data_IF_445648782066
#
_entry.id   IF_445648782066
#
_cell.length_a   1.000
_cell.length_b   1.000
_cell.length_c   1.000
_cell.angle_alpha   90.00
_cell.angle_beta   90.00
_cell.angle_gamma   90.00
#
_symmetry.space_group_name_H-M   'P 1'
#
loop_
_entity.id
_entity.type
_entity.pdbx_description
1 polymer ?
#
# COMPACT_ATOMS: atom_id res chain seq x y z
N UNK A 1 26.03 37.47 20.43
CA UNK A 1 25.35 37.60 19.80
C UNK A 1 24.95 36.80 18.77
N UNK A 2 23.33 36.52 19.01
CA UNK A 2 22.53 35.67 18.44
C UNK A 2 22.39 35.11 16.93
N UNK A 3 22.66 33.37 16.69
CA UNK A 3 22.62 33.44 15.41
C UNK A 3 21.14 32.37 15.86
N UNK A 4 20.14 32.60 16.04
CA UNK A 4 18.44 32.28 16.10
C UNK A 4 18.98 30.96 14.80
N UNK A 5 18.22 30.03 15.44
CA UNK A 5 17.58 28.92 14.54
C UNK A 5 17.41 29.43 12.90
N UNK A 6 18.34 28.55 12.06
CA UNK A 6 18.08 28.16 10.80
C UNK A 6 17.47 27.37 10.53
N UNK A 7 15.96 27.62 10.90
CA UNK A 7 15.04 26.46 10.62
C UNK A 7 14.68 26.41 9.24
N UNK A 8 15.72 25.57 8.12
CA UNK A 8 14.67 25.65 6.93
C UNK A 8 13.52 25.24 6.86
N UNK A 9 13.33 26.36 5.35
CA UNK A 9 11.44 26.52 5.40
C UNK A 9 10.69 25.00 5.04
N UNK A 10 9.75 24.82 5.57
CA UNK A 10 9.32 23.28 5.22
C UNK A 10 9.24 23.15 3.44
N UNK A 11 9.62 21.58 3.05
CA UNK A 11 9.57 21.55 1.90
C UNK A 11 8.27 21.57 1.21
N UNK A 12 8.07 22.59 0.00
CA UNK A 12 6.63 22.56 -0.69
C UNK A 12 6.12 21.10 -1.71
N UNK A 13 5.11 19.94 -1.40
CA UNK A 13 4.96 19.00 -2.01
C UNK A 13 3.78 19.67 -2.91
N UNK A 14 3.83 18.90 -4.18
CA UNK A 14 2.56 18.60 -4.89
C UNK A 14 2.06 17.45 -5.40
N UNK A 15 0.98 16.71 -4.72
CA UNK A 15 0.45 15.69 -4.74
C UNK A 15 -0.45 14.75 -6.06
N UNK A 16 -0.12 14.45 -7.19
CA UNK A 16 -0.52 14.10 -7.75
C UNK A 16 -1.53 12.50 -7.76
N UNK A 17 -2.37 12.54 -8.35
CA UNK A 17 -3.27 11.56 -8.28
C UNK A 17 -3.51 11.37 -6.49
N UNK A 18 -3.62 12.18 -5.98
CA UNK A 18 -3.57 12.27 -4.42
C UNK A 18 -5.01 11.35 -3.77
N UNK A 19 -5.84 11.03 -4.67
CA UNK A 19 -7.21 9.89 -4.26
C UNK A 19 -7.69 10.27 -2.35
N UNK A 20 -6.95 9.30 -1.79
CA UNK A 20 -7.75 9.83 -0.25
C UNK A 20 -6.48 10.63 0.56
N UNK A 21 -5.56 10.93 0.19
CA UNK A 21 -4.44 11.27 0.42
C UNK A 21 -3.39 10.46 1.49
N UNK A 22 -3.19 9.37 0.67
CA UNK A 22 -2.13 8.23 1.54
C UNK A 22 -0.78 9.09 1.38
N UNK A 23 -0.48 9.68 0.31
CA UNK A 23 0.77 10.28 0.25
C UNK A 23 0.94 11.46 0.86
N UNK A 24 -0.14 12.25 1.38
CA UNK A 24 -0.15 13.67 2.49
C UNK A 24 0.14 12.53 3.63
N UNK A 25 -0.73 12.03 4.24
CA UNK A 25 -0.43 10.81 5.64
C UNK A 25 0.86 10.36 5.52
N UNK A 26 1.74 9.76 4.39
CA UNK A 26 3.22 9.56 4.55
C UNK A 26 3.74 10.71 4.75
N UNK A 27 3.86 12.30 4.61
CA UNK A 27 4.56 13.07 4.70
C UNK A 27 4.33 13.39 6.15
N UNK A 28 3.27 13.59 6.95
CA UNK A 28 2.80 13.94 8.31
C UNK A 28 3.24 12.34 9.14
N UNK A 29 3.50 10.97 8.23
CA UNK A 29 4.15 10.15 9.48
C UNK A 29 5.50 10.49 9.80
N UNK A 30 6.42 10.84 8.14
CA UNK A 30 7.65 10.84 8.12
C UNK A 30 8.36 12.28 9.12
N UNK A 31 7.44 12.88 9.44
CA UNK A 31 8.20 13.68 10.81
C UNK A 31 8.60 15.25 9.98
N UNK A 32 8.85 15.33 8.98
CA UNK A 32 10.06 15.87 8.14
C UNK A 32 9.12 17.35 7.68
N UNK A 33 9.80 18.52 7.78
CA UNK A 33 9.24 19.74 7.91
C UNK A 33 8.91 19.85 6.17
N UNK A 34 7.69 19.46 5.62
CA UNK A 34 7.09 19.51 4.59
C UNK A 34 5.48 19.58 4.53
N UNK A 35 5.22 20.20 3.79
CA UNK A 35 3.78 20.73 3.84
C UNK A 35 3.21 20.55 2.11
N UNK A 36 1.90 20.33 1.78
CA UNK A 36 1.15 19.92 0.29
C UNK A 36 0.79 21.16 -0.17
N UNK A 37 1.43 22.05 -1.08
CA UNK A 37 0.80 23.25 -1.52
C UNK A 37 -0.19 22.66 -2.15
N UNK A 38 -0.41 21.70 -3.18
CA UNK A 38 -1.37 21.34 -3.94
C UNK A 38 -1.84 20.03 -4.41
N UNK A 39 -2.98 19.29 -4.47
CA UNK A 39 -3.42 18.48 -4.24
C UNK A 39 -4.32 18.02 -5.59
N UNK A 40 -4.14 16.81 -6.27
CA UNK A 40 -4.90 16.72 -7.77
C UNK A 40 -5.46 15.44 -7.57
N UNK A 41 -6.46 15.40 -8.02
CA UNK A 41 -7.71 14.04 -8.61
C UNK A 41 -9.01 14.34 -8.58
N UNK A 42 -8.94 13.75 -10.21
CA UNK A 42 -10.36 13.50 -10.59
C UNK A 42 -11.65 13.11 -10.33
N UNK A 43 -11.07 11.98 -9.02
CA UNK A 43 -12.16 11.51 -8.63
C UNK A 43 -12.93 12.16 -7.53
N UNK A 44 -14.04 12.02 -7.64
CA UNK A 44 -15.24 12.72 -6.67
C UNK A 44 -15.41 12.37 -5.45
N UNK A 45 -15.43 11.08 -5.14
CA UNK A 45 -15.27 10.19 -4.11
C UNK A 45 -14.21 10.30 -3.47
N UNK A 46 -13.07 9.89 -3.91
CA UNK A 46 -11.95 10.40 -3.46
C UNK A 46 -11.64 12.00 -2.78
N UNK A 47 -11.90 12.86 -3.72
CA UNK A 47 -12.04 14.01 -3.08
C UNK A 47 -12.11 14.64 -2.07
N UNK A 48 -13.72 13.82 -2.31
CA UNK A 48 -14.69 13.91 -0.88
C UNK A 48 -13.94 13.38 0.17
N UNK A 49 -13.58 12.14 0.25
CA UNK A 49 -12.88 11.86 1.56
C UNK A 49 -11.39 12.37 1.83
N UNK A 50 -10.87 13.08 0.89
CA UNK A 50 -9.88 14.21 1.12
C UNK A 50 -9.92 15.32 1.79
N UNK A 51 -11.07 15.77 1.24
CA UNK A 51 -11.46 17.69 1.74
C UNK A 51 -11.63 17.11 2.73
N UNK A 52 -12.16 15.94 3.58
CA UNK A 52 -13.03 15.55 4.90
C UNK A 52 -11.75 15.98 6.14
N UNK A 53 -10.84 15.13 5.55
CA UNK A 53 -9.27 15.07 6.18
C UNK A 53 -8.22 16.39 6.51
N UNK A 54 -8.51 16.61 5.13
CA UNK A 54 -7.39 18.10 4.85
C UNK A 54 -8.17 19.19 4.44
N UNK A 55 -9.20 19.60 5.08
CA UNK A 55 -9.96 20.62 4.34
C UNK A 55 -9.10 22.29 4.20
N UNK A 56 -7.98 22.24 4.56
CA UNK A 56 -7.35 23.42 4.38
C UNK A 56 -6.39 23.48 3.77
N UNK A 57 -6.36 22.30 2.15
CA UNK A 57 -5.10 21.61 1.76
C UNK A 57 -6.23 22.33 0.11
N UNK A 58 -5.08 23.04 -0.84
CA UNK A 58 -5.62 23.43 -2.01
C UNK A 58 -5.75 22.26 -2.95
N UNK A 59 -6.95 21.39 -2.97
CA UNK A 59 -7.47 20.36 -3.53
C UNK A 59 -8.19 20.50 -5.00
N UNK A 60 -7.45 20.60 -5.91
CA UNK A 60 -7.81 20.66 -7.65
C UNK A 60 -8.42 19.47 -8.48
N UNK A 61 -9.95 19.37 -7.80
CA UNK A 61 -10.59 18.20 -8.99
C UNK A 61 -10.57 18.80 -10.13
N UNK A 62 -9.51 18.56 -10.85
CA UNK A 62 -9.73 18.66 -12.53
C UNK A 62 -8.10 17.68 -13.03
N UNK A 63 -8.50 17.55 -13.99
CA UNK A 63 -7.89 16.55 -15.41
C UNK A 63 -6.33 17.35 -15.27
N UNK A 64 -5.15 16.72 -15.10
CA UNK A 64 -3.71 17.18 -14.77
C UNK A 64 -3.04 17.83 -16.06
N UNK A 65 -3.94 17.43 -17.34
CA UNK A 65 -3.58 17.73 -18.70
C UNK A 65 -4.25 18.93 -18.84
N UNK A 66 -5.60 19.14 -18.50
CA UNK A 66 -5.69 20.41 -18.13
C UNK A 66 -5.14 22.11 -17.53
N UNK A 67 -4.24 21.12 -16.73
CA UNK A 67 -3.27 22.68 -15.66
C UNK A 67 -1.84 22.88 -16.95
N UNK A 68 -1.87 24.58 -16.72
CA UNK A 68 -0.72 24.78 -17.60
C UNK A 68 0.58 24.86 -17.02
N UNK A 69 1.61 25.48 -17.95
CA UNK A 69 3.20 25.14 -17.38
C UNK A 69 3.31 26.30 -16.12
N UNK A 70 2.72 27.54 -16.47
CA UNK A 70 2.53 28.83 -15.52
C UNK A 70 2.05 28.63 -13.95
N UNK A 71 0.91 27.20 -13.88
CA UNK A 71 0.58 26.86 -13.08
C UNK A 71 1.40 25.79 -11.74
N UNK A 72 2.01 24.59 -12.93
CA UNK A 72 3.16 24.24 -12.20
C UNK A 72 3.85 25.08 -11.80
N UNK A 73 4.29 25.62 -12.62
CA UNK A 73 5.48 26.74 -12.07
C UNK A 73 5.30 28.02 -10.86
N UNK A 74 3.98 27.99 -10.56
CA UNK A 74 3.32 28.97 -9.32
C UNK A 74 3.14 28.39 -7.97
N UNK A 75 2.93 26.80 -7.94
CA UNK A 75 3.41 26.27 -6.49
C UNK A 75 4.83 25.95 -5.99
N UNK A 76 6.20 26.44 -6.98
CA UNK A 76 7.28 26.58 -6.59
C UNK A 76 7.54 25.31 -5.79
N UNK A 77 6.73 23.81 -6.10
CA UNK A 77 6.97 22.79 -5.60
C UNK A 77 8.79 22.56 -5.71
N UNK A 78 9.05 21.94 -4.35
CA UNK A 78 10.32 21.42 -3.84
C UNK A 78 10.07 19.90 -4.43
N UNK A 79 9.10 19.20 -4.35
CA UNK A 79 8.74 17.65 -4.20
C UNK A 79 7.59 17.51 -5.08
N UNK A 80 7.44 16.80 -6.05
CA UNK A 80 6.60 15.88 -6.63
C UNK A 80 6.11 14.67 -5.77
N UNK A 81 5.08 14.07 -5.68
CA UNK A 81 5.00 13.15 -5.29
C UNK A 81 3.23 12.50 -5.98
N UNK A 82 3.66 11.07 -6.44
CA UNK A 82 2.11 10.72 -7.21
C UNK A 82 2.26 8.84 -7.29
N UNK A 83 1.04 8.92 -7.77
CA UNK A 83 0.43 7.40 -7.87
C UNK A 83 0.04 7.31 -8.83
N UNK A 84 0.31 7.38 -10.32
CA UNK A 84 -0.12 7.41 -11.66
C UNK A 84 -1.02 6.14 -11.78
N UNK A 85 -2.15 5.91 -12.69
CA UNK A 85 -2.57 5.04 -12.72
C UNK A 85 -2.19 3.96 -13.75
N UNK A 86 -2.30 2.82 -13.01
CA UNK A 86 -1.70 1.74 -13.98
C UNK A 86 -2.12 0.50 -14.98
N UNK A 87 -3.01 1.28 -15.67
CA UNK A 87 -3.94 0.21 -16.39
C UNK A 87 -3.63 1.12 -17.81
N UNK A 88 -2.86 -0.52 -18.84
CA UNK A 88 -2.89 -1.67 -19.19
C UNK A 88 -1.44 -2.46 -18.42
N UNK A 89 -0.85 -2.40 -17.97
CA UNK A 89 0.25 -2.65 -17.70
C UNK A 89 0.01 -4.91 -17.50
N UNK A 90 -1.17 -4.76 -17.24
CA UNK A 90 -1.01 -6.40 -16.64
C UNK A 90 -1.57 -7.47 -17.81
N UNK A 91 -1.90 -7.03 -19.25
CA UNK A 91 -2.20 -7.78 -20.37
C UNK A 91 -1.03 -8.17 -21.54
N UNK A 92 -1.08 -9.13 -20.94
CA UNK A 92 0.62 -10.15 -22.05
C UNK A 92 -0.06 -10.35 -22.99
N UNK A 93 0.60 -9.44 -23.88
CA UNK A 93 0.32 -9.90 -25.49
C UNK A 93 -0.38 -8.27 -26.27
N UNK A 94 -0.41 -6.93 -25.41
CA UNK A 94 -0.98 -5.65 -26.30
C UNK A 94 0.27 -4.87 -26.03
N UNK A 95 1.23 -4.62 -27.41
CA UNK A 95 1.74 -3.76 -27.45
C UNK A 95 1.60 -2.24 -27.04
N UNK A 96 1.09 -1.71 -26.45
CA UNK A 96 -0.45 -0.44 -26.81
C UNK A 96 -0.04 0.85 -25.22
N UNK A 97 0.95 0.52 -24.54
CA UNK A 97 1.13 1.21 -22.89
C UNK A 97 0.98 2.58 -23.41
N UNK A 98 1.37 3.34 -24.37
CA UNK A 98 1.30 5.17 -24.67
C UNK A 98 0.12 5.14 -25.25
N UNK A 99 -0.88 4.76 -26.49
CA UNK A 99 -1.83 4.72 -26.63
C UNK A 99 -2.99 4.75 -25.45
N UNK A 100 -3.13 4.70 -24.16
CA UNK A 100 -4.43 4.26 -23.18
C UNK A 100 -4.45 5.72 -23.21
N UNK A 101 -5.37 6.26 -22.51
CA UNK A 101 -5.85 7.48 -22.37
C UNK A 101 -5.99 7.53 -21.21
N UNK A 102 -5.38 6.70 -20.11
CA UNK A 102 -4.87 6.60 -18.84
C UNK A 102 -3.71 7.31 -18.09
N UNK A 103 -2.85 6.33 -19.26
CA UNK A 103 -1.30 7.43 -19.34
C UNK A 103 -1.00 8.60 -19.70
N UNK A 104 -2.00 8.68 -20.60
CA UNK A 104 -1.90 10.55 -20.86
C UNK A 104 -1.27 11.48 -20.13
N UNK A 105 -1.99 11.23 -18.88
CA UNK A 105 -1.70 12.52 -17.59
C UNK A 105 -0.51 12.12 -16.80
N UNK A 106 0.05 10.80 -17.15
CA UNK A 106 1.22 10.85 -16.61
C UNK A 106 2.23 11.58 -17.64
N UNK A 107 2.68 10.96 -19.11
CA UNK A 107 3.14 11.66 -19.97
C UNK A 107 3.17 13.07 -20.37
N UNK A 108 2.26 13.71 -19.88
CA UNK A 108 1.76 15.00 -19.61
C UNK A 108 2.58 15.45 -18.80
N UNK A 109 2.34 15.01 -17.38
CA UNK A 109 3.56 15.42 -16.33
C UNK A 109 5.26 15.90 -16.73
N UNK A 110 5.14 14.47 -17.56
CA UNK A 110 6.69 14.03 -17.61
C UNK A 110 7.31 15.13 -18.78
N UNK A 111 6.69 15.49 -19.72
CA UNK A 111 6.33 16.57 -20.78
C UNK A 111 6.47 17.92 -20.14
N UNK A 112 5.75 18.56 -18.99
CA UNK A 112 5.70 19.99 -18.02
C UNK A 112 7.08 19.09 -17.75
N UNK A 113 7.48 18.39 -16.63
CA UNK A 113 9.26 18.13 -15.95
C UNK A 113 9.92 19.03 -17.45
N UNK A 114 9.86 18.86 -18.25
CA UNK A 114 11.09 18.96 -19.44
C UNK A 114 10.90 20.27 -19.77
N UNK A 115 9.65 20.91 -19.59
CA UNK A 115 9.96 22.93 -20.06
C UNK A 115 9.59 23.21 -18.68
N UNK A 116 9.90 22.86 -17.41
CA UNK A 116 9.89 23.72 -16.24
C UNK A 116 11.24 24.18 -16.10
N UNK A 117 11.00 25.51 -16.08
CA UNK A 117 12.54 26.73 -15.75
C UNK A 117 13.45 26.31 -14.29
N UNK A 118 12.43 25.56 -12.99
CA UNK A 118 13.11 26.07 -12.20
C UNK A 118 12.14 24.05 -11.46
N UNK A 119 12.52 22.62 -11.82
CA UNK A 119 11.51 21.80 -11.79
C UNK A 119 12.15 21.07 -10.06
N UNK A 120 11.42 20.64 -9.32
CA UNK A 120 11.10 20.16 -8.05
C UNK A 120 12.79 19.17 -7.79
N UNK A 121 13.35 19.40 -6.44
CA UNK A 121 14.43 18.82 -6.40
C UNK A 121 14.50 17.65 -6.16
N UNK A 122 12.81 16.73 -5.91
CA UNK A 122 13.07 15.69 -5.35
C UNK A 122 11.49 15.47 -6.10
N UNK A 123 11.21 13.73 -6.73
CA UNK A 123 10.35 13.10 -6.91
C UNK A 123 10.16 11.59 -6.01
N UNK A 124 8.87 11.88 -5.85
CA UNK A 124 8.72 9.72 -5.11
C UNK A 124 7.32 9.90 -6.21
N UNK A 125 7.38 8.43 -6.73
CA UNK A 125 6.34 7.55 -7.80
C UNK A 125 5.76 6.11 -6.87
N UNK A 126 4.52 5.87 -6.89
CA UNK A 126 4.46 4.54 -6.38
C UNK A 126 3.69 4.22 -8.01
N UNK A 127 3.93 2.87 -7.89
CA UNK A 127 3.47 1.86 -9.25
C UNK A 127 2.61 0.63 -8.52
N UNK A 128 2.66 0.01 -9.70
CA UNK A 128 2.33 -1.55 -9.29
C UNK A 128 3.48 -2.72 -9.79
N UNK A 129 3.78 -3.86 -8.87
CA UNK A 129 4.83 -4.68 -9.59
C UNK A 129 4.36 -4.91 -11.25
N UNK A 130 5.24 -5.16 -12.12
CA UNK A 130 5.20 -4.30 -13.33
C UNK A 130 5.45 -3.42 -14.57
N UNK A 131 5.41 -2.31 -13.63
CA UNK A 131 5.02 -1.17 -14.02
C UNK A 131 7.26 -0.76 -14.35
N UNK A 132 7.86 -1.50 -13.80
CA UNK A 132 9.21 -1.38 -13.96
C UNK A 132 9.40 -2.07 -15.46
N UNK A 133 8.95 -3.05 -15.78
CA UNK A 133 8.81 -3.48 -16.95
C UNK A 133 8.39 -2.52 -18.79
N UNK A 134 7.26 -1.67 -18.23
CA UNK A 134 7.01 -0.65 -18.93
C UNK A 134 7.35 0.67 -20.31
N UNK A 135 6.92 0.58 -20.94
CA UNK A 135 7.31 1.77 -22.10
C UNK A 135 7.54 2.74 -21.03
N UNK A 136 6.35 2.94 -20.30
CA UNK A 136 6.11 4.16 -19.26
C UNK A 136 7.29 4.80 -18.48
N UNK A 137 7.80 3.74 -17.66
CA UNK A 137 8.64 2.98 -16.73
C UNK A 137 9.86 4.10 -17.78
N UNK A 138 10.32 3.37 -18.51
CA UNK A 138 11.36 3.73 -19.54
C UNK A 138 11.50 5.25 -20.23
N UNK A 139 10.43 5.72 -20.54
CA UNK A 139 10.12 7.53 -21.02
C UNK A 139 10.45 8.12 -19.67
N UNK A 140 10.20 7.28 -18.19
CA UNK A 140 10.25 8.61 -16.88
C UNK A 140 11.55 8.70 -16.85
N UNK A 141 12.35 7.36 -16.55
CA UNK A 141 14.01 7.20 -16.45
C UNK A 141 14.73 8.53 -17.35
N UNK A 142 14.29 8.15 -18.97
CA UNK A 142 14.76 9.29 -19.82
C UNK A 142 14.57 10.86 -19.60
N UNK A 143 13.43 10.90 -18.98
CA UNK A 143 12.78 12.02 -18.19
C UNK A 143 13.79 12.71 -17.32
N UNK A 144 13.65 11.88 -16.52
CA UNK A 144 14.66 12.04 -15.02
C UNK A 144 16.11 12.55 -15.25
N UNK A 145 16.50 11.61 -16.28
CA UNK A 145 17.80 11.55 -16.54
C UNK A 145 18.28 13.04 -17.53
N UNK A 146 17.57 13.56 -18.39
CA UNK A 146 17.70 14.37 -19.32
C UNK A 146 17.52 15.97 -18.46
N UNK A 147 16.38 15.52 -17.45
CA UNK A 147 16.35 16.49 -16.50
C UNK A 147 17.49 16.58 -15.73
N UNK A 148 18.29 15.78 -15.87
CA UNK A 148 19.61 15.97 -14.42
C UNK A 148 19.49 15.69 -13.39
N UNK A 149 18.37 14.71 -13.05
CA UNK A 149 18.37 13.30 -12.08
C UNK A 149 19.01 12.30 -11.56
N UNK A 150 19.45 12.42 -10.74
CA UNK A 150 19.47 10.52 -9.96
C UNK A 150 18.54 10.01 -9.67
N UNK A 151 18.39 9.01 -10.03
CA UNK A 151 17.03 7.83 -9.01
C UNK A 151 17.52 6.67 -8.49
N UNK A 152 16.79 5.82 -7.78
CA UNK A 152 16.84 4.52 -7.29
C UNK A 152 15.15 4.49 -6.95
N UNK A 153 14.84 3.07 -7.61
CA UNK A 153 14.24 2.24 -7.87
C UNK A 153 13.73 0.95 -6.83
N UNK A 154 12.62 0.75 -6.35
CA UNK A 154 12.26 -0.03 -5.19
C UNK A 154 11.18 -1.35 -5.77
N UNK A 155 11.24 -2.10 -5.29
CA UNK A 155 9.82 -2.95 -5.10
C UNK A 155 9.93 -3.61 -3.47
N UNK A 156 8.99 -3.08 -3.24
CA UNK A 156 8.31 -3.02 -1.64
C UNK A 156 7.45 -3.34 -0.96
N UNK A 157 7.29 -4.29 -0.20
CA UNK A 157 5.91 -4.61 0.82
C UNK A 157 5.80 -4.25 2.32
N UNK A 158 4.68 -3.98 2.84
CA UNK A 158 4.43 -3.49 4.05
C UNK A 158 4.89 -4.77 4.42
N UNK A 159 4.96 -6.16 4.32
CA UNK A 159 5.44 -7.30 5.22
C UNK A 159 7.11 -7.14 6.02
N UNK A 160 7.65 -6.48 4.71
CA UNK A 160 9.27 -6.07 5.29
C UNK A 160 9.37 -4.73 6.27
N UNK A 161 8.02 -4.25 6.59
CA UNK A 161 8.05 -3.25 7.32
C UNK A 161 7.09 -3.64 8.31
N UNK A 162 7.20 -4.76 8.88
CA UNK A 162 6.48 -5.48 10.12
C UNK A 162 4.43 -5.13 10.19
N UNK A 163 4.31 -4.76 9.03
CA UNK A 163 2.82 -4.67 8.64
C UNK A 163 2.64 -6.00 8.29
N UNK A 164 0.95 -6.73 8.81
CA UNK A 164 0.47 -7.88 8.41
C UNK A 164 -0.39 -7.74 6.88
N UNK A 165 0.28 -7.17 6.03
CA UNK A 165 -0.44 -7.00 4.39
C UNK A 165 0.23 -7.21 3.32
N UNK A 166 0.62 -8.06 2.74
CA UNK A 166 0.82 -8.07 1.17
C UNK A 166 0.09 -7.04 -0.16
N UNK A 167 1.53 -6.07 0.00
CA UNK A 167 0.77 -5.35 -0.95
C UNK A 167 2.47 -4.37 -1.50
N UNK A 168 2.86 -5.40 -2.49
CA UNK A 168 3.82 -5.29 -3.21
C UNK A 168 3.16 -4.26 -4.37
N UNK A 169 4.72 -3.71 -4.13
CA UNK A 169 4.77 -1.74 -5.32
C UNK A 169 6.28 -1.60 -5.50
N UNK A 170 6.14 -1.48 -6.63
CA UNK A 170 7.37 -0.41 -7.75
C UNK A 170 7.24 1.32 -7.25
N UNK A 171 8.56 1.41 -6.38
CA UNK A 171 8.60 3.06 -6.18
C UNK A 171 9.44 3.17 -7.07
N UNK A 172 9.63 4.46 -7.17
CA UNK A 172 10.87 5.38 -7.66
C UNK A 172 11.67 6.43 -6.87
N UNK A 173 12.63 7.07 -6.16
CA UNK A 173 12.79 7.98 -5.94
C UNK A 173 13.69 8.89 -6.79
N UNK A 174 13.92 9.76 -6.77
CA UNK A 174 14.49 10.35 -7.78
C UNK A 174 15.16 11.83 -7.21
N UNK A 175 16.34 12.44 -7.24
CA UNK A 175 16.60 13.91 -6.74
C UNK A 175 17.60 14.42 -7.78
N UNK A 176 17.23 16.07 -7.93
CA UNK A 176 17.83 16.51 -8.62
C UNK A 176 19.31 16.72 -8.30
N UNK A 177 20.32 17.11 -9.27
CA UNK A 177 22.15 17.08 -9.44
C UNK A 177 21.40 18.42 -8.99
N UNK A 178 22.85 19.06 -7.76
CA UNK A 178 23.75 18.28 -7.29
C UNK A 178 23.45 17.39 -5.76
N UNK A 179 22.44 16.87 -5.82
CA UNK A 179 21.34 16.09 -4.69
C UNK A 179 21.97 15.15 -4.94
N UNK A 180 22.79 14.27 -3.84
CA UNK A 180 22.31 12.77 -4.01
C UNK A 180 21.73 12.02 -2.71
N UNK A 181 21.91 10.48 -2.78
CA UNK A 181 21.51 9.40 -1.64
C UNK A 181 22.44 9.14 -1.02
N UNK A 182 21.92 9.39 0.52
CA UNK A 182 23.01 8.58 1.86
C UNK A 182 23.00 7.26 1.73
N UNK A 183 23.19 7.13 0.49
CA UNK A 183 23.38 5.12 0.54
C UNK A 183 23.34 5.00 -1.01
N UNK A 184 24.44 3.89 -1.43
CA UNK A 184 24.94 3.71 -2.77
C UNK A 184 24.06 3.02 -3.19
N UNK A 185 23.53 4.04 -4.39
CA UNK A 185 22.95 3.52 -5.46
C UNK A 185 23.23 2.45 -6.29
N UNK A 186 21.83 1.83 -6.36
CA UNK A 186 22.35 0.73 -7.73
C UNK A 186 21.53 0.67 -8.63
N UNK A 187 21.94 0.13 -9.92
CA UNK A 187 21.19 -0.22 -11.32
C UNK A 187 20.42 -0.97 -10.82
N UNK A 188 20.29 -1.98 -10.16
CA UNK A 188 19.16 -3.01 -10.20
C UNK A 188 18.28 -2.34 -9.11
N UNK A 189 16.88 -2.78 -9.61
CA UNK A 189 15.55 -1.98 -8.41
C UNK A 189 15.88 -3.00 -6.96
N UNK A 190 15.89 -2.02 -5.92
CA UNK A 190 16.07 -2.45 -4.46
C UNK A 190 14.49 -3.36 -4.58
N UNK A 191 15.14 -4.57 -3.80
CA UNK A 191 14.01 -5.47 -2.89
C UNK A 191 14.04 -5.24 -1.40
N UNK A 192 14.35 -4.45 -1.25
CA UNK A 192 14.91 -3.95 0.67
C UNK A 192 15.44 -2.69 0.74
N UNK A 193 14.95 -2.01 2.45
CA UNK A 193 15.34 -0.40 2.29
C UNK A 193 16.99 -0.94 2.76
N UNK A 194 17.47 0.24 2.38
CA UNK A 194 18.97 0.25 2.57
C UNK A 194 19.34 0.08 3.97
N UNK A 195 20.48 -0.36 4.74
CA UNK A 195 20.90 -0.89 5.83
C UNK A 195 21.49 0.57 6.53
N UNK A 196 21.66 1.34 5.98
CA UNK A 196 21.77 2.73 6.91
C UNK A 196 20.75 3.50 6.92
N UNK A 197 19.20 3.01 6.49
CA UNK A 197 18.23 3.75 6.81
C UNK A 197 17.42 4.23 8.03
N UNK A 198 17.53 2.57 8.45
CA UNK A 198 16.41 2.09 9.85
C UNK A 198 17.21 3.12 11.19
N UNK A 199 18.37 3.49 11.37
CA UNK A 199 18.91 4.18 12.38
C UNK A 199 17.95 4.93 12.89
N UNK A 200 16.92 4.87 13.80
CA UNK A 200 15.90 5.97 14.58
C UNK A 200 15.64 5.17 15.70
N UNK A 201 15.72 3.85 15.84
CA UNK A 201 14.99 3.03 16.39
C UNK A 201 15.73 2.29 17.64
N UNK A 202 16.27 2.94 18.92
CA UNK A 202 16.93 2.57 19.75
C UNK A 202 16.09 1.34 20.43
N UNK A 203 15.91 -0.22 20.18
CA UNK A 203 15.75 -0.71 21.45
C UNK A 203 17.08 -1.85 21.93
N UNK A 204 17.27 -1.96 23.13
CA UNK A 204 18.56 -2.54 23.63
C UNK A 204 19.40 -3.25 23.07
N UNK A 205 20.54 -2.98 22.70
CA UNK A 205 21.25 -4.21 22.62
C UNK A 205 21.78 -5.52 23.65
N UNK A 206 21.24 -6.89 23.49
CA UNK A 206 21.80 -7.98 24.53
C UNK A 206 22.85 -8.32 23.09
N UNK A 207 24.02 -8.41 23.91
CA UNK A 207 25.22 -8.83 23.57
C UNK A 207 25.65 -10.13 23.49
N UNK A 208 26.21 -10.54 22.63
CA UNK A 208 26.44 -12.00 22.26
C UNK A 208 26.34 -13.56 23.51
N UNK A 209 26.10 -14.27 22.51
CA UNK A 209 27.23 -15.62 22.73
C UNK A 209 27.43 -16.29 21.35
N UNK A 210 29.42 -16.68 20.94
CA UNK A 210 29.07 -17.11 20.05
C UNK A 210 29.12 -18.74 19.99
N UNK A 211 28.81 -18.92 18.38
CA UNK A 211 29.12 -20.73 18.00
C UNK A 211 28.84 -21.83 18.98
N UNK A 212 28.19 -22.61 18.39
CA UNK A 212 28.34 -23.81 18.75
C UNK A 212 27.50 -24.41 17.24
N UNK A 213 27.75 -25.15 16.33
CA UNK A 213 27.28 -26.36 15.51
C UNK A 213 27.20 -27.29 16.00
N UNK A 214 25.64 -27.71 16.41
CA UNK A 214 25.06 -28.96 16.70
C UNK A 214 24.45 -29.96 15.78
N UNK A 215 24.82 -30.84 14.53
CA UNK A 215 24.32 -31.69 14.05
C UNK A 215 23.33 -32.52 14.82
N UNK A 216 22.48 -32.74 14.92
CA UNK A 216 21.66 -33.75 14.99
C UNK A 216 19.95 -34.08 14.56
N UNK A 217 19.80 -34.75 13.36
CA UNK A 217 18.86 -35.99 13.22
C UNK A 217 17.50 -35.95 13.79
N UNK A 218 17.09 -36.03 11.97
CA UNK A 218 16.11 -36.50 12.02
C UNK A 218 14.91 -37.67 12.75
N UNK A 219 14.48 -37.40 13.51
CA UNK A 219 13.68 -38.28 13.89
C UNK A 219 12.00 -38.05 12.92
N UNK A 220 12.14 -39.14 12.27
CA UNK A 220 10.86 -39.46 11.49
C UNK A 220 9.71 -39.79 12.93
N UNK A 221 8.73 -38.79 13.14
CA UNK A 221 7.37 -39.26 13.55
C UNK A 221 6.16 -38.54 12.47
N UNK A 222 6.11 -39.57 11.64
CA UNK A 222 4.68 -39.07 10.95
C UNK A 222 3.27 -39.23 11.56
N UNK A 223 3.26 -37.37 11.97
CA UNK A 223 1.72 -36.90 11.88
C UNK A 223 1.18 -36.60 10.43
N UNK A 224 0.55 -37.12 10.08
CA UNK A 224 -0.14 -36.62 8.16
C UNK A 224 -0.52 -35.67 8.99
N UNK A 225 -0.86 -34.24 9.06
CA UNK A 225 -1.22 -33.25 8.85
C UNK A 225 -1.73 -33.39 7.43
N UNK A 226 -3.39 -33.56 7.27
CA UNK A 226 -3.85 -33.00 6.21
C UNK A 226 -4.05 -31.68 5.90
N UNK A 227 -3.40 -31.12 4.97
CA UNK A 227 -2.76 -29.45 4.58
C UNK A 227 -4.18 -28.75 4.83
N UNK A 228 -4.18 -28.09 5.61
CA UNK A 228 -5.80 -26.85 5.21
C UNK A 228 -5.25 -26.31 3.87
N UNK A 229 -6.29 -26.09 3.07
CA UNK A 229 -6.15 -25.77 1.51
C UNK A 229 -5.71 -24.24 1.91
N UNK A 230 -5.41 -23.34 2.62
CA UNK A 230 -4.74 -21.84 2.85
C UNK A 230 -2.84 -22.15 2.37
N UNK A 231 -2.81 -22.04 1.04
CA UNK A 231 -2.19 -20.41 0.63
C UNK A 231 -2.24 -20.84 -1.08
N UNK A 232 -2.79 -19.53 -1.46
CA UNK A 232 -1.77 -19.38 -2.71
C UNK A 232 -0.85 -18.57 -2.30
N UNK A 233 0.05 -19.01 -2.03
CA UNK A 233 1.16 -18.16 -1.33
C UNK A 233 1.97 -17.19 -2.99
N UNK A 234 1.62 -15.97 -2.92
CA UNK A 234 2.33 -15.57 -3.51
C UNK A 234 3.96 -15.81 -3.35
N UNK A 235 4.94 -16.57 -3.91
CA UNK A 235 5.90 -17.49 -3.58
C UNK A 235 6.77 -16.17 -3.55
N UNK A 236 6.80 -14.96 -3.83
CA UNK A 236 7.92 -13.55 -3.11
C UNK A 236 7.20 -13.26 -1.54
N UNK A 237 5.98 -13.85 -1.28
CA UNK A 237 6.11 -13.52 0.05
C UNK A 237 7.06 -14.17 1.39
N UNK A 238 7.95 -13.02 1.96
CA UNK A 238 9.14 -12.96 2.57
C UNK A 238 8.38 -14.14 4.17
N UNK A 239 9.28 -14.31 4.78
CA UNK A 239 8.98 -14.63 6.18
C UNK A 239 8.08 -13.53 6.70
N UNK A 240 6.70 -13.35 7.39
CA UNK A 240 5.93 -12.74 8.11
C UNK A 240 6.73 -13.14 9.52
N UNK A 241 7.30 -13.48 10.13
CA UNK A 241 7.30 -13.96 11.61
C UNK A 241 7.90 -13.07 12.83
N UNK A 242 8.29 -11.62 11.44
CA UNK A 242 8.25 -10.38 12.03
C UNK A 242 7.31 -9.23 12.22
N UNK A 243 6.63 -9.32 11.14
CA UNK A 243 4.96 -8.85 11.03
C UNK A 243 4.11 -8.88 12.88
N UNK A 244 3.68 -7.79 12.52
CA UNK A 244 2.68 -7.39 14.21
C UNK A 244 1.20 -8.62 13.64
N UNK A 245 0.44 -8.75 14.87
CA UNK A 245 -0.83 -9.62 14.44
C UNK A 245 -1.58 -8.56 13.91
N UNK A 246 -2.43 -9.03 13.17
CA UNK A 246 -3.85 -8.59 12.48
C UNK A 246 -4.66 -8.02 13.73
N UNK A 247 -4.61 -8.47 14.85
CA UNK A 247 -5.40 -8.30 16.47
C UNK A 247 -5.39 -6.66 16.61
N UNK A 248 -3.97 -6.35 16.30
CA UNK A 248 -3.55 -4.53 16.44
C UNK A 248 -3.75 -3.65 15.60
N UNK A 249 -4.54 -4.32 14.39
CA UNK A 249 -5.19 -3.63 13.13
C UNK A 249 -6.59 -3.71 13.78
N UNK A 250 -7.36 -4.35 14.03
CA UNK A 250 -8.40 -4.39 14.48
C UNK A 250 -9.35 -3.22 15.44
N UNK A 251 -10.74 -3.18 15.04
CA UNK A 251 -11.41 -1.88 15.55
C UNK A 251 -12.65 -2.64 16.10
N UNK A 252 -12.75 -2.51 17.41
CA UNK A 252 -14.40 -2.85 17.86
C UNK A 252 -15.75 -2.63 17.18
N UNK A 253 -16.28 -3.53 16.98
CA UNK A 253 -17.92 -3.07 16.20
C UNK A 253 -19.07 -3.44 17.23
N UNK A 254 -19.97 -2.65 16.93
CA UNK A 254 -21.70 -3.10 17.20
C UNK A 254 -21.74 -4.28 16.92
N UNK A 255 -23.00 -4.62 17.55
CA UNK A 255 -23.44 -6.60 16.80
C UNK A 255 -24.00 -5.90 15.48
N UNK A 256 -24.84 -4.45 14.98
CA UNK A 256 -25.14 -4.23 14.46
C UNK A 256 -24.26 -4.20 12.71
N UNK A 257 -22.97 -3.56 12.99
CA UNK A 257 -21.88 -3.35 12.28
C UNK A 257 -21.47 -4.96 12.02
N UNK A 258 -20.94 -5.67 13.18
CA UNK A 258 -20.05 -7.35 12.87
C UNK A 258 -20.91 -7.64 12.07
N UNK A 259 -22.55 -7.41 11.95
CA UNK A 259 -23.60 -8.01 11.18
C UNK A 259 -23.25 -7.94 9.44
N UNK A 260 -23.42 -6.41 9.33
CA UNK A 260 -22.65 -5.88 8.05
C UNK A 260 -21.92 -6.44 7.78
N UNK A 261 -20.78 -6.77 8.11
CA UNK A 261 -19.75 -7.56 7.58
C UNK A 261 -19.76 -9.11 7.39
N UNK A 262 -20.43 -10.02 8.02
CA UNK A 262 -20.45 -10.87 7.65
C UNK A 262 -20.65 -11.59 6.05
N UNK A 263 -19.98 -12.36 5.68
CA UNK A 263 -20.17 -13.14 4.55
C UNK A 263 -21.75 -13.54 4.53
N UNK A 264 -22.18 -13.21 3.16
CA UNK A 264 -23.37 -13.72 2.54
C UNK A 264 -23.54 -14.67 2.11
N UNK A 265 -24.91 -15.94 2.01
CA UNK A 265 -24.91 -17.23 2.07
C UNK A 265 -24.38 -17.30 0.39
N UNK A 266 -24.97 -16.70 -0.73
CA UNK A 266 -24.21 -16.53 -2.18
C UNK A 266 -22.84 -16.37 -1.89
N UNK A 267 -21.86 -15.94 -1.07
CA UNK A 267 -20.63 -15.39 -1.26
C UNK A 267 -20.23 -17.02 -0.46
N UNK A 268 -20.46 -17.55 0.41
CA UNK A 268 -20.44 -18.50 0.90
C UNK A 268 -20.25 -20.00 0.45
N UNK A 269 -21.63 -20.37 -0.48
CA UNK A 269 -21.90 -21.60 -1.05
C UNK A 269 -20.61 -21.59 -2.39
N UNK A 270 -20.83 -20.22 -2.91
CA UNK A 270 -19.67 -20.49 -4.25
C UNK A 270 -18.45 -20.42 -4.05
N UNK A 271 -17.92 -19.28 -3.05
CA UNK A 271 -16.49 -18.96 -2.66
C UNK A 271 -15.56 -19.59 -1.88
N UNK A 272 -16.59 -20.24 -0.85
CA UNK A 272 -15.37 -20.58 0.58
C UNK A 272 -14.23 -21.89 0.33
N UNK A 273 -14.22 -22.37 -1.01
CA UNK A 273 -12.51 -22.80 -1.50
C UNK A 273 -11.87 -22.04 -2.04
N UNK A 274 -12.14 -20.92 -2.07
CA UNK A 274 -11.08 -19.80 -2.28
C UNK A 274 -10.84 -18.78 -1.77
N UNK A 275 -11.54 -18.71 -0.39
CA UNK A 275 -11.61 -17.69 0.45
C UNK A 275 -10.30 -18.05 1.47
N UNK A 276 -9.29 -17.04 1.04
CA UNK A 276 -7.82 -16.49 2.34
C UNK A 276 -8.73 -16.30 3.06
N UNK A 277 -8.45 -17.13 4.31
CA UNK A 277 -8.79 -16.68 5.93
C UNK A 277 -7.77 -16.44 6.90
N UNK A 278 -7.86 -15.22 7.61
CA UNK A 278 -7.26 -15.35 8.67
C UNK A 278 -7.53 -14.95 9.94
N UNK A 279 -7.01 -15.15 11.00
CA UNK A 279 -6.90 -15.09 12.56
C UNK A 279 -6.82 -13.55 12.97
N UNK A 280 -7.27 -13.21 14.34
CA UNK A 280 -6.60 -12.00 14.86
C UNK A 280 -4.99 -12.27 15.09
N UNK A 281 -4.61 -13.60 15.24
CA UNK A 281 -3.07 -14.09 15.85
C UNK A 281 -2.75 -14.37 14.52
N UNK A 282 -3.03 -14.20 12.93
CA UNK A 282 -2.28 -14.41 11.87
C UNK A 282 -1.56 -13.32 11.44
N UNK A 283 -0.55 -13.12 10.91
CA UNK A 283 0.89 -12.26 10.92
C UNK A 283 0.76 -11.61 9.40
N UNK A 284 -0.43 -11.74 8.61
CA UNK A 284 -0.42 -11.71 6.76
C UNK A 284 -1.83 -11.68 6.85
N UNK A 285 -1.79 -10.88 5.49
CA UNK A 285 -3.30 -10.98 4.82
C UNK A 285 -3.04 -10.61 3.27
N UNK A 286 -3.56 -10.92 2.53
CA UNK A 286 -3.29 -10.61 0.93
C UNK A 286 -3.97 -9.18 0.63
N UNK A 287 -3.68 -8.95 -0.40
CA UNK A 287 -3.59 -7.40 -0.74
C UNK A 287 -5.53 -6.87 -0.97
N UNK A 288 -5.79 -5.89 -0.59
CA UNK A 288 -6.82 -5.42 -0.77
C UNK A 288 -7.12 -4.23 -1.80
N UNK A 289 -7.90 -5.12 -3.22
CA UNK A 289 -7.87 -4.19 -3.80
C UNK A 289 -9.10 -3.45 -4.17
N UNK A 290 -9.59 -2.37 -5.01
CA UNK A 290 -10.73 -1.72 -4.82
C UNK A 290 -12.42 -2.55 -5.47
N UNK A 291 -11.88 -3.98 -5.51
CA UNK A 291 -12.75 -4.73 -5.28
C UNK A 291 -13.52 -5.38 -4.69
N UNK A 292 -12.71 -5.41 -3.23
CA UNK A 292 -12.73 -5.76 -2.47
C UNK A 292 -14.18 -5.72 -1.55
N UNK A 293 -14.60 -6.89 -1.17
CA UNK A 293 -16.53 -6.59 -0.63
C UNK A 293 -17.40 -6.57 -1.47
N UNK A 294 -16.71 -7.11 -2.91
CA UNK A 294 -17.61 -7.12 -4.00
C UNK A 294 -17.56 -8.02 -4.74
N UNK A 295 -16.22 -8.43 -4.79
CA UNK A 295 -15.48 -9.93 -5.51
C UNK A 295 -14.97 -10.52 -4.26
N UNK A 296 -14.97 -11.67 -4.16
CA UNK A 296 -14.34 -12.49 -3.25
C UNK A 296 -13.03 -12.92 -3.39
N UNK A 297 -12.73 -13.54 -4.80
CA UNK A 297 -11.72 -14.75 -5.06
C UNK A 297 -10.20 -12.96 -5.25
N UNK A 298 -8.59 -13.15 -4.85
CA UNK A 298 -7.95 -12.46 -5.02
C UNK A 298 -7.67 -11.11 -4.69
N UNK A 299 -8.96 -10.68 -3.93
CA UNK A 299 -9.39 -9.03 -3.42
C UNK A 299 -9.15 -8.58 -2.45
N UNK A 300 -8.81 -9.59 -1.24
CA UNK A 300 -8.77 -9.61 0.09
C UNK A 300 -8.53 -10.75 0.65
N UNK A 301 -7.82 -10.93 2.31
CA UNK A 301 -8.37 -11.84 3.02
C UNK A 301 -9.88 -11.34 3.62
N UNK A 302 -10.43 -12.63 4.34
CA UNK A 302 -11.49 -12.49 5.08
C UNK A 302 -11.17 -12.92 6.67
N UNK A 303 -11.64 -12.11 7.69
CA UNK A 303 -11.49 -12.22 8.85
C UNK A 303 -12.43 -13.74 10.06
N UNK A 304 -11.89 -14.64 10.22
CA UNK A 304 -12.18 -15.50 11.44
C UNK A 304 -11.78 -15.28 12.99
N UNK A 305 -12.78 -15.02 13.65
CA UNK A 305 -12.33 -14.04 15.22
C UNK A 305 -12.87 -15.25 15.82
N UNK A 306 -13.53 -15.78 15.87
CA UNK A 306 -14.01 -16.73 17.41
C UNK A 306 -13.10 -17.95 17.38
N UNK A 307 -12.73 -18.10 18.62
CA UNK A 307 -11.94 -18.35 20.03
C UNK A 307 -12.24 -19.82 20.38
N UNK A 308 -13.52 -19.87 20.18
CA UNK A 308 -14.05 -21.24 21.09
C UNK A 308 -14.90 -22.09 19.57
N UNK A 309 -14.24 -22.31 18.73
CA UNK A 309 -14.82 -22.55 17.30
C UNK A 309 -13.17 -23.19 16.65
N UNK A 310 -13.48 -24.84 16.27
CA UNK A 310 -12.59 -25.47 15.75
C UNK A 310 -12.83 -25.31 14.17
N UNK A 311 -11.84 -24.55 13.51
CA UNK A 311 -12.38 -23.90 12.30
C UNK A 311 -12.12 -25.15 11.42
N UNK A 312 -10.62 -26.22 11.45
CA UNK A 312 -10.52 -26.94 10.84
C UNK A 312 -11.42 -28.21 11.28
N UNK A 313 -11.91 -28.47 12.39
CA UNK A 313 -13.32 -29.68 11.97
C UNK A 313 -14.23 -28.95 11.59
N UNK A 314 -14.83 -27.54 11.39
CA UNK A 314 -15.65 -27.21 10.44
C UNK A 314 -15.46 -27.45 8.95
N UNK A 315 -14.05 -27.07 8.70
CA UNK A 315 -13.98 -27.22 7.51
C UNK A 315 -13.98 -28.57 6.67
N UNK A 316 -13.60 -29.44 7.66
CA UNK A 316 -13.88 -30.93 7.54
C UNK A 316 -14.79 -31.67 7.01
N UNK A 317 -15.99 -31.03 8.05
CA UNK A 317 -17.14 -31.53 7.78
C UNK A 317 -18.01 -30.21 6.50
N UNK A 318 -17.82 -29.39 6.24
CA UNK A 318 -18.00 -28.77 5.13
C UNK A 318 -17.63 -29.38 3.63
N UNK A 319 -16.11 -29.82 3.64
CA UNK A 319 -15.56 -30.75 2.80
C UNK A 319 -16.40 -32.49 2.38
N UNK A 320 -16.94 -32.65 3.23
CA UNK A 320 -17.58 -34.16 3.91
C UNK A 320 -18.86 -33.86 3.24
N UNK A 321 -19.50 -32.98 3.41
CA UNK A 321 -20.97 -32.86 3.30
C UNK A 321 -21.39 -32.86 1.99
N UNK A 322 -22.26 -33.24 1.47
CA UNK A 322 -22.56 -33.49 -0.05
C UNK A 322 -23.95 -32.48 -0.06
N UNK A 323 -24.55 -32.06 1.08
CA UNK A 323 -25.94 -31.22 1.27
C UNK A 323 -25.34 -29.68 1.13
N UNK A 324 -26.40 -29.10 0.44
CA UNK A 324 -25.97 -27.70 0.23
C UNK A 324 -25.97 -27.19 1.51
N UNK A 325 -27.45 -27.19 1.94
CA UNK A 325 -28.29 -26.50 3.24
C UNK A 325 -27.02 -26.84 4.79
N UNK A 326 -26.77 -27.99 4.65
CA UNK A 326 -25.87 -28.24 5.85
C UNK A 326 -24.26 -27.32 5.94
N UNK A 327 -23.72 -27.62 4.48
CA UNK A 327 -23.01 -26.90 4.45
C UNK A 327 -23.10 -25.78 4.76
N UNK A 328 -23.64 -24.85 4.74
CA UNK A 328 -23.99 -23.49 4.80
C UNK A 328 -24.25 -23.13 6.37
N UNK A 329 -24.86 -23.90 6.80
CA UNK A 329 -25.20 -24.00 8.24
C UNK A 329 -23.89 -24.55 9.05
N UNK A 330 -22.53 -25.00 8.67
CA UNK A 330 -21.81 -25.32 9.15
C UNK A 330 -20.51 -24.20 8.56
N UNK A 331 -20.95 -23.92 7.10
CA UNK A 331 -20.29 -22.58 7.25
C UNK A 331 -20.50 -21.31 7.93
N UNK A 332 -22.02 -20.53 8.34
CA UNK A 332 -22.40 -19.61 9.56
C UNK A 332 -21.56 -19.71 10.41
N UNK A 333 -21.61 -20.81 11.23
CA UNK A 333 -20.82 -21.21 12.59
C UNK A 333 -19.72 -20.61 12.71
N UNK A 334 -18.91 -20.90 11.58
CA UNK A 334 -17.39 -19.66 11.19
C UNK A 334 -17.69 -18.42 11.34
N UNK A 335 -18.76 -17.51 11.78
CA UNK A 335 -19.16 -16.48 11.36
C UNK A 335 -17.97 -15.44 10.31
N UNK A 336 -17.45 -15.86 9.30
CA UNK A 336 -16.56 -15.26 8.83
C UNK A 336 -16.82 -14.00 8.61
N UNK A 337 -16.10 -12.63 8.09
CA UNK A 337 -16.64 -11.54 7.65
C UNK A 337 -15.24 -10.76 7.07
N UNK A 338 -15.77 -9.55 6.34
CA UNK A 338 -15.00 -8.78 5.82
C UNK A 338 -14.03 -7.84 6.46
N UNK A 339 -12.90 -7.92 6.39
CA UNK A 339 -12.36 -5.97 6.98
C UNK A 339 -13.14 -5.05 6.87
N UNK A 340 -13.03 -4.61 7.97
CA UNK A 340 -14.31 -3.41 7.60
C UNK A 340 -12.95 -1.99 7.34
N UNK A 341 -13.68 -1.50 6.45
CA UNK A 341 -13.33 -0.29 5.47
C UNK A 341 -12.03 0.66 6.53
N UNK A 342 -12.59 0.95 8.18
CA UNK A 342 -11.40 0.85 9.03
C UNK A 342 -10.10 0.32 9.28
N UNK A 343 -10.49 -1.16 9.13
CA UNK A 343 -9.64 -1.82 9.67
C UNK A 343 -8.59 -1.91 8.56
N UNK A 344 -9.43 -1.95 7.36
CA UNK A 344 -8.39 -2.08 6.00
C UNK A 344 -7.63 -1.13 5.72
N UNK A 345 -7.97 0.50 6.42
CA UNK A 345 -7.20 1.54 6.67
C UNK A 345 -6.35 1.86 7.47
N UNK A 346 -5.89 0.81 8.30
CA UNK A 346 -5.34 0.84 10.01
C UNK A 346 -3.98 -0.13 9.02
N UNK A 347 -4.46 -1.65 8.60
CA UNK A 347 -3.54 -2.32 7.48
C UNK A 347 -2.86 -1.26 6.58
N UNK A 348 -3.34 -0.46 6.19
CA UNK A 348 -2.67 0.26 5.16
C UNK A 348 -1.94 1.68 6.07
N UNK A 349 -2.03 1.66 7.34
CA UNK A 349 -1.13 2.53 7.95
C UNK A 349 -1.51 3.97 8.02
N UNK A 350 -3.01 4.66 7.76
CA UNK A 350 -3.65 5.25 7.92
C UNK A 350 -4.07 5.61 9.10
N UNK A 351 -3.57 6.91 9.78
CA UNK A 351 -3.93 6.90 11.16
C UNK A 351 -5.08 7.11 11.81
N UNK A 352 -5.34 6.86 12.95
CA UNK A 352 -6.92 7.06 13.75
C UNK A 352 -8.10 7.78 13.51
N UNK A 353 -7.50 9.39 13.07
CA UNK A 353 -8.08 10.18 12.86
C UNK A 353 -8.72 10.20 11.68
N UNK A 354 -8.30 9.59 10.80
CA UNK A 354 -8.52 9.34 9.07
C UNK A 354 -9.65 8.71 9.06
N UNK A 355 -10.92 9.25 8.54
CA UNK A 355 -12.05 8.84 8.84
C UNK A 355 -12.75 9.49 7.53
N UNK A 356 -13.73 9.03 7.21
CA UNK A 356 -14.73 8.78 5.83
C UNK A 356 -15.96 9.62 6.33
N UNK A 357 -16.43 10.47 5.07
CA UNK A 357 -17.78 11.71 5.35
C UNK A 357 -18.92 10.67 4.95
N UNK A 358 -19.89 11.05 6.21
CA UNK A 358 -21.30 10.09 6.79
C UNK A 358 -21.55 9.73 5.06
N UNK A 359 -21.86 10.11 4.37
CA UNK A 359 -22.33 9.80 2.92
C UNK A 359 -21.86 8.57 2.20
N UNK A 360 -20.45 8.78 2.18
CA UNK A 360 -19.49 7.69 1.31
C UNK A 360 -19.90 6.06 1.76
N UNK A 361 -20.52 5.11 1.04
CA UNK A 361 -21.00 3.85 1.19
C UNK A 361 -19.64 3.19 1.46
N UNK A 362 -19.82 1.82 2.25
CA UNK A 362 -19.24 0.91 2.50
C UNK A 362 -18.40 0.67 1.38
N UNK A 363 -18.98 0.10 0.23
CA UNK A 363 -18.25 -0.16 -1.28
C UNK A 363 -17.52 0.80 -1.70
N UNK A 364 -18.24 2.26 -1.41
CA UNK A 364 -16.92 3.32 -2.44
C UNK A 364 -16.01 3.25 -1.07
N UNK A 365 -15.99 3.26 -0.15
CA UNK A 365 -14.88 2.79 1.33
C UNK A 365 -13.72 2.14 0.70
N UNK A 366 -14.19 0.74 0.33
CA UNK A 366 -13.18 -0.30 0.12
C UNK A 366 -12.45 0.15 -1.10
N UNK A 367 -13.54 0.66 -2.59
CA UNK A 367 -12.62 1.34 -3.63
C UNK A 367 -11.82 2.36 -4.00
N UNK A 368 -11.69 3.16 -2.57
CA UNK A 368 -10.88 4.27 -2.45
C UNK A 368 -10.06 3.90 -1.84
N UNK A 369 -10.29 2.61 -0.33
CA UNK A 369 -9.06 2.33 -0.52
C UNK A 369 -8.17 0.79 -0.83
N UNK A 370 -8.89 0.45 -1.68
CA UNK A 370 -8.20 -0.40 -2.52
C UNK A 370 -7.24 0.43 -3.86
N UNK A 371 -7.47 1.65 -3.80
CA UNK A 371 -6.31 2.25 -4.83
C UNK A 371 -5.50 2.91 -4.29
N UNK A 372 -5.49 3.02 -2.97
CA UNK A 372 -4.65 3.92 -2.20
C UNK A 372 -3.43 2.96 -1.80
N UNK A 373 -2.35 3.49 -0.59
CA UNK A 373 -0.92 3.12 -0.67
C UNK A 373 -0.89 2.83 0.78
N UNK A 374 0.50 2.05 1.13
CA UNK A 374 0.68 1.54 2.30
C UNK A 374 1.32 3.15 3.25
N UNK A 375 1.04 4.11 3.79
CA UNK A 375 1.36 5.21 3.91
C UNK A 375 2.90 5.12 4.94
N UNK A 376 2.82 4.34 5.91
CA UNK A 376 4.49 3.76 6.28
C UNK A 376 5.60 3.63 5.33
N UNK A 377 5.01 2.58 4.22
CA UNK A 377 6.36 2.40 3.62
C UNK A 377 6.81 3.46 3.04
N UNK A 378 5.73 4.49 2.51
CA UNK A 378 5.41 5.44 1.71
C UNK A 378 6.23 6.55 2.69
N UNK A 379 6.51 6.85 3.70
CA UNK A 379 6.95 7.81 4.91
C UNK A 379 8.58 7.73 4.71
N UNK A 380 8.81 6.53 5.33
CA UNK A 380 10.58 5.41 4.57
C UNK A 380 10.94 5.84 3.89
N UNK A 381 9.93 5.78 2.89
CA UNK A 381 11.32 6.13 1.15
C UNK A 381 10.98 7.53 1.53
N UNK A 382 10.20 8.22 1.89
CA UNK A 382 9.94 9.72 1.89
C UNK A 382 11.50 10.19 2.71
N UNK A 383 11.68 9.62 3.84
CA UNK A 383 12.59 9.91 4.54
C UNK A 383 13.98 9.74 3.95
N UNK A 384 13.85 8.52 2.95
CA UNK A 384 15.10 8.03 2.22
C UNK A 384 15.29 9.54 0.71
N UNK A 385 14.38 9.60 0.77
CA UNK A 385 14.24 10.83 -0.33
C UNK A 385 14.70 12.22 0.21
N UNK A 386 14.29 12.50 1.45
CA UNK A 386 14.68 13.82 1.55
C UNK A 386 16.05 14.14 2.58
N UNK A 387 16.60 13.31 2.86
CA UNK A 387 18.20 12.97 3.66
C UNK A 387 19.01 12.82 2.85
#
# INVERSE_FOLDING_TARGET
>A
MHSENDQARPLRVVEFYSGVGGMHYAILESKLPATVVAALDINTTANAVYRHNFPHVSLLQRDITGIKLPEFQSWKADVFMMSPPCQPFTRVGLKGDTADPRTKSFLYILDILRRMSDPPSHILLENVKGFETSETRSNLVVTLEDCGYSYQEFLLSPNQFGIPNSRLRYFLLAKRKPLTFAFEQQTDIMKEMPSNSLIGSTAPANQGVSSSAVANQSSNQSSQSIPCPYSIFDPEDRDTTNCREISEFLTPHSKEEEKCLLLQDKLLDRYWKVLDIVTPRSRRSCCFTKAYGHYVEGTGSVLFSQIDVDAKEIFTKVSESEDQTERLDLLHQLKMRFFSPREVASLHCLPPEFTFPEVTTTKQRYRVLGNSLNAHVVGELFKLLVR
#
